data_IF_503438739059
#
_entry.id   IF_503438739059
#
_cell.length_a   1.000
_cell.length_b   1.000
_cell.length_c   1.000
_cell.angle_alpha   90.00
_cell.angle_beta   90.00
_cell.angle_gamma   90.00
#
_symmetry.space_group_name_H-M   'P 1'
#
loop_
_entity.id
_entity.type
_entity.pdbx_description
1 polymer ?
#
# COMPACT_ATOMS: atom_id res chain seq x y z
N UNK A 1 26.54 -39.62 6.29
CA UNK A 1 25.43 -39.17 7.34
C UNK A 1 25.65 -38.28 8.13
N UNK A 2 25.46 -36.98 7.72
CA UNK A 2 25.88 -36.11 9.08
C UNK A 2 24.97 -35.34 8.79
N UNK A 3 24.40 -34.43 9.74
CA UNK A 3 22.99 -33.26 9.64
C UNK A 3 24.09 -32.25 10.18
N UNK A 4 24.29 -31.11 9.42
CA UNK A 4 24.63 -30.05 9.80
C UNK A 4 23.20 -29.33 10.22
N UNK A 5 23.16 -29.09 11.60
CA UNK A 5 22.18 -27.84 12.11
C UNK A 5 23.08 -26.24 11.33
N UNK A 6 22.39 -26.04 10.15
CA UNK A 6 22.43 -24.70 9.84
C UNK A 6 21.63 -23.65 10.76
N UNK A 7 22.26 -23.19 11.94
CA UNK A 7 20.80 -22.09 12.46
C UNK A 7 20.85 -21.15 11.45
N UNK A 8 19.19 -20.70 11.45
CA UNK A 8 18.62 -19.90 10.66
C UNK A 8 18.61 -18.57 10.56
N UNK A 9 19.47 -17.84 9.92
CA UNK A 9 19.48 -16.60 10.49
C UNK A 9 18.34 -15.41 10.19
N UNK A 10 17.86 -14.80 11.56
CA UNK A 10 16.68 -14.11 11.64
C UNK A 10 17.07 -12.64 10.30
N UNK A 11 16.48 -13.01 9.41
CA UNK A 11 16.39 -12.02 8.39
C UNK A 11 16.14 -10.71 9.17
N UNK A 12 16.15 -9.73 8.92
CA UNK A 12 16.07 -8.20 9.23
C UNK A 12 14.85 -8.10 9.09
N UNK A 13 13.63 -8.64 9.47
CA UNK A 13 12.30 -8.00 9.85
C UNK A 13 12.18 -6.09 10.16
N UNK A 14 12.54 -5.77 9.00
CA UNK A 14 12.29 -4.00 8.95
C UNK A 14 11.10 -3.88 9.43
N UNK A 15 10.52 -3.22 10.90
CA UNK A 15 10.07 -3.00 11.57
C UNK A 15 8.37 -2.84 10.97
N UNK A 16 7.92 -3.39 10.06
CA UNK A 16 6.57 -2.63 9.75
C UNK A 16 5.82 -2.39 10.30
N UNK A 17 5.74 -1.50 11.74
CA UNK A 17 4.42 -1.57 12.30
C UNK A 17 3.65 -0.01 12.09
N UNK A 18 4.66 0.29 11.07
CA UNK A 18 3.81 2.03 10.71
C UNK A 18 2.55 1.98 10.29
N UNK A 19 2.80 1.00 8.89
CA UNK A 19 1.24 0.62 7.97
C UNK A 19 0.22 0.35 8.46
N UNK A 20 0.71 -0.89 9.78
CA UNK A 20 -1.10 -0.88 10.01
C UNK A 20 -1.60 0.28 11.03
N UNK A 21 -1.34 1.42 11.62
CA UNK A 21 -1.47 2.02 12.70
C UNK A 21 -2.00 3.60 11.57
N UNK A 22 -2.01 3.31 10.46
CA UNK A 22 -2.17 4.71 9.91
C UNK A 22 -3.85 5.22 9.55
N UNK A 23 -4.40 5.56 11.30
CA UNK A 23 -6.01 5.63 10.62
C UNK A 23 -6.21 6.95 11.24
N UNK A 24 -5.26 7.80 11.89
CA UNK A 24 -5.57 9.32 12.91
C UNK A 24 -5.89 10.21 10.76
N UNK A 25 -5.60 10.14 10.33
CA UNK A 25 -5.35 10.85 8.85
C UNK A 25 -6.34 10.76 8.21
N UNK A 26 -7.51 9.85 8.87
CA UNK A 26 -8.79 9.35 7.86
C UNK A 26 -9.67 11.03 8.13
N UNK A 27 -10.22 11.74 7.06
CA UNK A 27 -11.16 12.31 7.35
C UNK A 27 -12.53 12.27 7.32
N UNK A 28 -12.62 11.25 7.64
CA UNK A 28 -14.09 10.37 7.99
C UNK A 28 -15.55 10.91 7.55
N UNK A 29 -15.18 11.98 6.59
CA UNK A 29 -16.36 12.29 5.35
C UNK A 29 -16.30 11.66 3.82
N UNK A 30 -17.51 12.12 3.43
CA UNK A 30 -17.59 11.35 1.85
C UNK A 30 -16.65 12.52 0.71
N UNK A 31 -15.72 12.12 0.03
CA UNK A 31 -14.76 13.16 -0.85
C UNK A 31 -15.70 12.59 -2.14
N UNK A 32 -15.06 13.13 -3.70
CA UNK A 32 -15.46 13.29 -4.52
C UNK A 32 -14.72 12.03 -4.76
N UNK A 33 -15.53 10.85 -5.75
CA UNK A 33 -15.08 9.58 -6.09
C UNK A 33 -13.46 10.08 -7.25
N UNK A 34 -12.58 9.10 -7.18
CA UNK A 34 -11.12 8.74 -7.98
C UNK A 34 -11.45 8.14 -9.57
N UNK A 35 -12.06 9.45 -10.53
CA UNK A 35 -11.65 9.48 -11.37
C UNK A 35 -10.98 9.22 -12.40
N UNK A 36 -10.77 8.32 -13.62
CA UNK A 36 -10.07 8.61 -14.79
C UNK A 36 -8.56 7.29 -14.49
N UNK A 37 -8.33 7.01 -13.75
CA UNK A 37 -7.05 5.97 -13.48
C UNK A 37 -7.27 5.18 -14.20
N UNK A 38 -8.85 4.37 -13.88
CA UNK A 38 -9.34 2.81 -14.44
C UNK A 38 -9.24 3.21 -16.22
N UNK A 39 -8.66 4.44 -16.61
CA UNK A 39 -8.77 4.81 -18.27
C UNK A 39 -7.56 4.35 -18.77
N UNK A 40 -6.77 4.70 -17.62
CA UNK A 40 -5.20 4.57 -17.87
C UNK A 40 -5.32 3.52 -18.48
N UNK A 41 -3.77 3.15 -19.55
CA UNK A 41 -3.04 1.61 -19.72
C UNK A 41 -2.62 1.20 -19.07
N UNK A 42 -2.35 -0.10 -18.82
CA UNK A 42 -1.33 -1.14 -17.99
C UNK A 42 -0.49 -0.98 -18.43
N UNK A 43 0.77 -0.38 -17.69
CA UNK A 43 1.81 -0.35 -18.02
C UNK A 43 3.51 -0.68 -17.11
N UNK A 44 4.65 -0.55 -17.47
CA UNK A 44 5.60 -1.55 -16.77
C UNK A 44 5.96 -0.79 -15.28
N UNK A 45 6.53 -1.19 -14.47
CA UNK A 45 5.77 -0.38 -13.11
C UNK A 45 7.32 0.83 -12.90
N UNK A 46 8.21 0.70 -13.98
CA UNK A 46 9.06 1.89 -13.91
C UNK A 46 8.13 3.30 -14.81
N UNK A 47 7.54 2.97 -15.53
CA UNK A 47 6.51 3.97 -16.02
C UNK A 47 5.33 4.04 -14.80
N UNK A 48 4.81 3.34 -14.56
CA UNK A 48 3.92 3.63 -13.48
C UNK A 48 4.53 4.31 -12.80
N UNK A 49 5.61 4.50 -12.39
CA UNK A 49 6.39 5.53 -11.38
C UNK A 49 6.94 6.47 -11.67
N UNK A 50 7.16 6.80 -12.71
CA UNK A 50 7.98 8.09 -13.62
C UNK A 50 7.42 9.67 -13.33
N UNK A 51 6.15 9.38 -12.88
CA UNK A 51 5.57 10.56 -12.48
C UNK A 51 5.45 11.39 -11.32
N UNK A 52 5.99 9.95 -10.53
CA UNK A 52 6.29 10.31 -8.98
C UNK A 52 7.72 10.75 -8.68
N UNK A 53 8.31 10.68 -9.51
CA UNK A 53 10.16 10.89 -9.08
C UNK A 53 9.77 12.37 -8.10
N UNK A 54 9.34 13.03 -8.54
CA UNK A 54 9.42 14.24 -7.51
C UNK A 54 8.54 14.54 -6.41
N UNK A 55 7.43 13.27 -6.40
CA UNK A 55 6.56 13.51 -5.26
C UNK A 55 7.02 12.15 -4.37
N UNK A 56 7.66 11.17 -4.52
CA UNK A 56 8.14 10.10 -3.59
C UNK A 56 9.52 9.81 -3.82
N UNK A 57 10.57 10.52 -2.85
CA UNK A 57 12.01 10.58 -2.85
C UNK A 57 11.97 8.67 -2.90
N UNK A 58 13.38 8.78 -3.86
CA UNK A 58 14.32 7.41 -3.81
C UNK A 58 13.05 6.47 -4.79
N UNK A 59 12.02 6.27 -5.28
CA UNK A 59 10.77 5.79 -5.83
C UNK A 59 11.57 5.25 -7.12
N UNK A 60 12.34 5.25 -7.73
CA UNK A 60 13.36 4.60 -8.75
C UNK A 60 14.24 3.65 -8.33
N UNK A 61 14.84 4.01 -7.14
CA UNK A 61 16.05 3.07 -6.31
C UNK A 61 15.23 1.73 -6.12
N UNK A 62 13.74 1.97 -5.45
CA UNK A 62 12.74 1.28 -4.67
C UNK A 62 12.04 -0.08 -5.53
N UNK A 63 11.88 0.72 -6.88
CA UNK A 63 11.24 0.01 -7.93
C UNK A 63 12.36 -0.66 -9.07
N UNK A 64 13.60 -0.46 -8.79
CA UNK A 64 14.41 -1.75 -9.21
C UNK A 64 14.38 -2.87 -8.20
N UNK A 65 14.55 -2.36 -6.72
CA UNK A 65 14.63 -3.29 -5.47
C UNK A 65 13.76 -4.34 -5.84
N UNK A 66 12.62 -3.56 -6.12
CA UNK A 66 11.20 -4.63 -6.30
C UNK A 66 10.72 -5.31 -7.21
N UNK A 67 11.07 -4.98 -8.53
CA UNK A 67 11.44 -5.47 -9.54
C UNK A 67 12.49 -6.96 -9.39
N UNK A 68 13.41 -6.68 -9.21
CA UNK A 68 14.48 -8.01 -8.92
C UNK A 68 13.99 -8.89 -8.00
N UNK A 69 12.86 -8.59 -6.72
CA UNK A 69 12.44 -9.29 -5.94
C UNK A 69 11.07 -10.29 -6.62
N UNK A 70 10.84 -9.04 -7.48
CA UNK A 70 9.14 -9.98 -7.83
C UNK A 70 9.13 -10.64 -8.99
N UNK A 71 10.75 -11.20 -9.24
CA UNK A 71 11.08 -12.25 -10.46
C UNK A 71 10.45 -13.90 -10.94
N UNK A 72 9.55 -13.88 -9.67
CA UNK A 72 9.25 -15.02 -9.24
C UNK A 72 7.64 -14.92 -8.46
N UNK A 73 6.43 -14.18 -9.21
CA UNK A 73 5.24 -13.96 -9.54
C UNK A 73 4.07 -15.15 -9.05
N UNK A 74 3.63 -15.15 -8.05
CA UNK A 74 2.52 -15.58 -8.20
C UNK A 74 1.93 -16.55 -10.16
N UNK A 75 1.21 -17.56 -10.07
CA UNK A 75 0.90 -17.98 -11.45
C UNK A 75 -0.01 -16.64 -12.07
N UNK A 76 -1.10 -15.71 -11.34
CA UNK A 76 -2.08 -14.84 -12.36
C UNK A 76 -1.60 -13.87 -12.27
N UNK A 77 0.07 -13.18 -11.74
CA UNK A 77 0.75 -11.97 -11.73
C UNK A 77 1.57 -12.33 -12.40
N UNK A 78 1.64 -10.80 -13.36
CA UNK A 78 2.87 -10.11 -14.04
C UNK A 78 3.91 -9.89 -13.22
N UNK A 79 5.40 -9.79 -13.25
CA UNK A 79 6.48 -9.05 -12.42
C UNK A 79 6.26 -7.72 -12.02
N UNK A 80 5.60 -6.97 -12.95
CA UNK A 80 5.52 -5.49 -12.45
C UNK A 80 3.91 -5.52 -11.64
N UNK A 81 2.85 -5.87 -11.63
CA UNK A 81 2.03 -6.14 -10.57
C UNK A 81 2.62 -6.73 -9.54
N UNK A 82 3.14 -7.96 -9.20
CA UNK A 82 3.72 -8.51 -7.72
C UNK A 82 4.73 -7.48 -7.52
N UNK A 83 5.46 -6.65 -8.80
CA UNK A 83 5.93 -5.42 -7.71
C UNK A 83 5.58 -4.55 -7.32
N UNK A 84 4.53 -3.99 -8.38
CA UNK A 84 3.40 -3.14 -7.39
C UNK A 84 3.10 -3.15 -6.44
N UNK A 85 2.92 -4.82 -5.93
CA UNK A 85 2.39 -4.61 -4.40
C UNK A 85 3.26 -4.71 -3.16
N UNK A 86 4.35 -5.43 -3.85
CA UNK A 86 5.97 -5.23 -2.48
C UNK A 86 6.12 -3.92 -2.63
N UNK A 87 6.40 -3.16 -3.80
CA UNK A 87 6.53 -1.37 -3.50
C UNK A 87 5.37 -0.99 -2.69
N UNK A 88 4.60 -0.74 -3.05
CA UNK A 88 3.03 -0.19 -1.71
C UNK A 88 3.44 -0.79 -0.31
N UNK A 89 4.10 -2.02 -0.14
CA UNK A 89 4.15 -3.00 1.47
C UNK A 89 5.57 -2.22 1.85
N UNK A 90 6.18 -2.20 1.21
CA UNK A 90 7.46 -1.72 1.17
C UNK A 90 7.84 -0.21 2.07
N UNK A 91 8.37 -0.21 3.41
CA UNK A 91 8.75 0.81 3.76
C UNK A 91 10.07 0.90 3.81
N UNK A 92 10.45 2.42 4.27
CA UNK A 92 11.82 2.59 3.90
C UNK A 92 11.97 3.91 4.88
N UNK A 93 13.88 4.35 5.37
CA UNK A 93 13.40 5.28 6.21
C UNK A 93 13.93 6.75 5.23
N UNK A 94 13.10 8.05 5.78
CA UNK A 94 12.39 8.04 7.00
C UNK A 94 10.95 7.32 6.13
N UNK A 95 10.11 6.64 6.93
CA UNK A 95 9.14 6.29 6.88
C UNK A 95 8.12 7.23 6.24
N UNK A 96 7.86 8.88 6.31
CA UNK A 96 7.21 9.35 5.68
C UNK A 96 7.41 9.68 4.27
N UNK A 97 8.81 8.63 4.03
CA UNK A 97 9.05 8.96 2.42
C UNK A 97 8.65 8.37 1.62
N UNK A 98 8.14 7.31 2.34
CA UNK A 98 7.82 5.62 1.65
C UNK A 98 6.74 5.93 0.86
N UNK A 99 6.30 5.04 -0.45
CA UNK A 99 5.31 5.25 -1.55
C UNK A 99 3.71 4.89 -0.61
N UNK A 100 3.98 3.78 0.16
CA UNK A 100 2.99 3.75 1.38
C UNK A 100 2.25 4.77 1.67
N UNK A 101 3.26 5.53 2.66
CA UNK A 101 3.17 6.68 3.50
C UNK A 101 2.21 7.83 2.31
N UNK A 102 2.87 8.64 1.73
CA UNK A 102 2.65 9.35 0.45
C UNK A 102 1.46 9.12 -0.28
N UNK A 103 1.43 7.72 -0.57
CA UNK A 103 -0.20 7.57 -1.39
C UNK A 103 -1.37 7.54 -0.58
N UNK A 104 -1.16 6.92 0.32
CA UNK A 104 -2.50 7.00 1.55
C UNK A 104 -2.40 8.62 2.02
N UNK A 105 -1.83 9.40 2.06
CA UNK A 105 -1.62 10.46 2.47
C UNK A 105 -2.63 11.28 1.38
N UNK A 106 -2.18 11.48 0.20
CA UNK A 106 -2.29 11.82 -1.19
C UNK A 106 -4.25 11.89 -1.11
N UNK A 107 -4.68 10.17 -1.20
CA UNK A 107 -5.41 9.59 -1.32
C UNK A 107 -6.83 10.28 0.09
N UNK A 108 -6.24 10.80 1.01
CA UNK A 108 -6.97 11.22 1.91
C UNK A 108 -7.12 12.48 1.90
N UNK A 109 -6.80 13.08 0.88
CA UNK A 109 -6.25 14.57 0.38
C UNK A 109 -8.07 15.07 -0.12
N UNK A 110 -8.75 16.28 0.71
CA UNK A 110 -9.70 16.02 -0.53
C UNK A 110 -9.50 16.76 -2.08
N UNK A 111 -8.26 17.38 -1.92
CA UNK A 111 -7.82 17.58 -3.66
C UNK A 111 -7.21 16.85 -4.32
N UNK A 112 -8.53 15.98 -5.20
CA UNK A 112 -8.29 15.02 -6.39
C UNK A 112 -7.23 14.76 -7.47
N UNK A 113 -7.01 16.66 -7.41
CA UNK A 113 -5.88 17.05 -8.52
C UNK A 113 -4.66 16.15 -8.23
N UNK A 114 -4.65 15.68 -6.93
CA UNK A 114 -2.89 15.70 -6.49
C UNK A 114 -2.89 14.06 -6.41
N UNK A 115 -4.12 13.39 -6.87
CA UNK A 115 -4.24 11.83 -7.19
C UNK A 115 -3.77 11.70 -9.10
N UNK A 116 -3.70 12.84 -9.73
CA UNK A 116 -3.63 12.57 -11.34
C UNK A 116 -1.89 11.61 -11.40
N UNK A 117 -0.97 12.41 -11.20
CA UNK A 117 0.51 11.46 -11.45
C UNK A 117 0.51 10.30 -10.54
N UNK A 118 -0.61 9.88 -9.79
CA UNK A 118 -0.69 8.51 -9.30
C UNK A 118 -1.77 7.33 -10.26
N UNK A 119 -2.10 8.23 -11.24
CA UNK A 119 -2.99 7.28 -12.11
C UNK A 119 -2.63 6.00 -12.56
N UNK A 120 -1.22 6.24 -13.23
CA UNK A 120 -1.04 4.96 -13.67
C UNK A 120 -0.21 4.02 -12.88
N UNK A 121 0.00 4.02 -11.53
CA UNK A 121 0.39 3.07 -10.17
C UNK A 121 -1.23 2.75 -9.89
N UNK A 122 -2.33 3.47 -10.15
CA UNK A 122 -3.11 3.26 -8.93
C UNK A 122 -3.83 2.10 -10.58
N UNK A 123 -3.79 2.29 -11.56
CA UNK A 123 -4.37 1.46 -12.64
C UNK A 123 -3.15 0.05 -12.47
N UNK A 124 -1.92 -0.03 -12.28
CA UNK A 124 -1.49 -1.13 -12.04
C UNK A 124 -1.52 -1.87 -10.81
N UNK A 125 -1.48 -1.20 -10.08
CA UNK A 125 -1.57 -1.78 -8.08
C UNK A 125 -3.11 -1.99 -8.24
N UNK A 126 -4.39 -1.62 -8.53
CA UNK A 126 -5.48 -2.20 -8.31
C UNK A 126 -5.76 -3.22 -9.44
N UNK A 127 -5.15 -3.57 -10.37
CA UNK A 127 -5.40 -4.69 -11.73
C UNK A 127 -5.39 -5.59 -10.77
N UNK A 128 -3.50 -5.57 -10.55
CA UNK A 128 -2.63 -6.87 -9.53
C UNK A 128 -3.92 -7.13 -8.63
N UNK A 129 -4.14 -6.32 -7.99
CA UNK A 129 -5.00 -7.00 -6.47
C UNK A 129 -6.10 -7.43 -6.89
N UNK A 130 -6.99 -7.33 -8.48
CA UNK A 130 -7.88 -7.75 -9.02
C UNK A 130 -7.78 -9.36 -8.95
N UNK A 131 -6.75 -8.92 -9.63
CA UNK A 131 -6.03 -10.61 -10.06
C UNK A 131 -6.20 -11.64 -9.02
N UNK A 132 -5.76 -11.61 -7.60
CA UNK A 132 -5.28 -11.91 -6.36
C UNK A 132 -7.13 -12.82 -6.10
N UNK A 133 -6.93 -13.74 -5.31
CA UNK A 133 -8.03 -14.57 -4.97
C UNK A 133 -8.59 -13.79 -3.37
N UNK A 134 -9.83 -13.72 -3.63
CA UNK A 134 -10.68 -13.18 -2.86
C UNK A 134 -10.85 -13.94 -1.28
N UNK A 135 -10.93 -13.76 0.07
CA UNK A 135 -10.75 -14.57 1.20
C UNK A 135 -12.05 -14.26 2.16
N UNK A 136 -12.71 -14.65 2.96
CA UNK A 136 -13.64 -13.82 3.75
C UNK A 136 -13.33 -14.56 4.81
N UNK A 137 -12.65 -14.04 5.80
CA UNK A 137 -11.90 -14.16 6.99
C UNK A 137 -11.84 -13.03 8.11
N UNK A 138 -11.75 -12.90 9.46
CA UNK A 138 -11.49 -12.03 10.26
C UNK A 138 -9.88 -11.25 10.29
N UNK A 139 -10.14 -10.34 10.28
CA UNK A 139 -8.55 -9.49 10.06
C UNK A 139 -8.85 -8.47 11.05
N UNK A 140 -7.73 -7.82 11.35
CA UNK A 140 -7.32 -7.09 12.37
C UNK A 140 -6.39 -5.70 12.05
N UNK A 141 -6.74 -4.49 12.00
CA UNK A 141 -6.15 -3.52 11.85
C UNK A 141 -5.46 -2.99 12.88
N UNK A 142 -4.25 -3.14 13.57
CA UNK A 142 -3.86 -1.73 14.66
C UNK A 142 -3.52 0.11 14.36
N UNK A 143 -4.56 0.24 15.56
CA UNK A 143 -4.62 2.33 15.56
C UNK A 143 -4.00 2.92 16.08
N UNK A 144 -2.76 3.17 16.20
CA UNK A 144 -2.24 4.19 17.32
C UNK A 144 -3.41 5.41 17.98
N UNK A 145 -3.70 5.26 19.15
CA UNK A 145 -4.41 6.70 19.98
C UNK A 145 -5.87 7.39 19.62
N UNK A 146 -6.90 6.28 18.77
CA UNK A 146 -8.13 6.92 18.38
C UNK A 146 -8.92 6.70 19.35
N UNK A 147 -8.73 6.06 20.70
CA UNK A 147 -10.61 5.67 21.26
C UNK A 147 -10.78 6.91 21.96
N UNK A 148 -10.13 7.98 22.15
CA UNK A 148 -10.87 9.37 22.99
C UNK A 148 -11.05 10.69 21.97
N UNK A 149 -10.56 10.78 21.05
CA UNK A 149 -11.07 11.74 20.17
C UNK A 149 -11.52 11.33 19.08
N UNK A 150 -11.52 10.16 18.57
CA UNK A 150 -12.44 9.68 17.45
C UNK A 150 -13.97 8.90 17.64
N UNK A 151 -14.45 8.50 18.74
CA UNK A 151 -15.71 7.83 19.42
C UNK A 151 -16.53 8.76 18.57
N UNK A 152 -16.79 9.90 18.42
CA UNK A 152 -17.29 10.77 17.52
C UNK A 152 -17.63 10.03 16.46
N UNK A 153 -16.66 9.89 15.37
CA UNK A 153 -16.62 9.10 14.41
C UNK A 153 -16.84 7.90 14.27
N UNK A 154 -16.53 7.02 14.94
CA UNK A 154 -16.71 5.47 14.84
C UNK A 154 -18.25 5.03 15.60
N UNK A 155 -18.92 5.68 15.12
CA UNK A 155 -20.18 4.78 15.69
C UNK A 155 -20.80 3.74 15.37
N UNK A 156 -21.59 2.75 16.17
CA UNK A 156 -22.22 1.62 15.63
C UNK A 156 -23.18 1.70 14.44
N UNK A 157 -23.66 1.70 13.70
CA UNK A 157 -24.77 1.15 12.84
C UNK A 157 -24.20 2.96 11.55
N UNK A 158 -23.49 3.67 11.58
CA UNK A 158 -22.80 4.62 11.06
C UNK A 158 -21.85 4.07 9.77
N UNK A 159 -22.06 4.55 8.93
CA UNK A 159 -20.75 4.17 7.37
C UNK A 159 -19.61 4.92 7.52
N UNK A 160 -18.90 4.66 7.08
CA UNK A 160 -17.33 4.84 6.94
C UNK A 160 -16.91 4.50 6.08
N UNK A 161 -15.98 5.25 5.21
CA UNK A 161 -15.02 5.66 3.99
C UNK A 161 -13.39 5.67 4.83
N UNK A 162 -12.88 4.90 4.23
CA UNK A 162 -11.39 5.00 4.49
C UNK A 162 -10.93 4.99 3.04
N UNK A 163 -10.18 6.75 2.91
CA UNK A 163 -9.51 6.59 1.64
C UNK A 163 -8.49 6.25 0.90
N UNK A 164 -7.74 6.15 2.53
CA UNK A 164 -6.50 5.06 2.09
C UNK A 164 -6.98 3.48 1.96
N UNK A 165 -5.88 3.25 1.33
CA UNK A 165 -5.70 1.44 1.71
C UNK A 165 -5.66 1.18 2.99
N UNK A 166 -6.82 0.13 2.79
CA UNK A 166 -6.69 -0.46 4.40
C UNK A 166 -5.88 -2.23 4.38
N UNK A 167 -4.40 -1.55 4.97
CA UNK A 167 -3.68 -3.38 5.29
C UNK A 167 -3.97 -3.22 6.49
N UNK A 168 -3.87 -4.82 6.61
CA UNK A 168 -5.04 -5.47 7.78
C UNK A 168 -3.73 -6.59 8.02
N UNK A 169 -4.16 -7.83 8.97
CA UNK A 169 -3.53 -8.66 9.14
C UNK A 169 -4.33 -9.89 10.12
N UNK A 170 -3.88 -11.02 9.68
CA UNK A 170 -5.16 -12.30 10.51
C UNK A 170 -4.65 -12.64 11.70
N UNK A 171 -2.99 -12.06 11.62
CA UNK A 171 -2.51 -12.43 12.98
C UNK A 171 -2.57 -10.87 14.24
N UNK A 172 -3.29 -11.27 15.31
CA UNK A 172 -3.40 -10.06 16.33
C UNK A 172 -2.04 -10.00 16.85
#
# INVERSE_FOLDING_TARGET
MTVCYSTMSVANIQNTTYRFADVAGEPCIMLAPIEGFNKKPLVTLEEATEPLYNIVPRVGTYVYIVKERAKNPVEDLSVDESASIALYTMEWEPYTDSLYYILNTTLRNEDRKSLKPWFLYLKLIFTALSRLPSVNVTVYRGVKDIIESEHEKYKVGKRLVWWGFSSCSAIR
#
